data_IF_812470538748
#
_entry.id   IF_812470538748
#
_cell.length_a   1.000
_cell.length_b   1.000
_cell.length_c   1.000
_cell.angle_alpha   90.00
_cell.angle_beta   90.00
_cell.angle_gamma   90.00
#
_symmetry.space_group_name_H-M   'P 1'
#
loop_
_entity.id
_entity.type
_entity.pdbx_description
1 polymer ?
#
# COMPACT_ATOMS: atom_id res chain seq x y z
N UNK A 1 17.61 -6.28 -19.62
CA UNK A 1 16.82 -5.30 -19.24
C UNK A 1 17.70 -4.83 -17.88
N UNK A 2 19.24 -4.51 -17.18
CA UNK A 2 19.55 -4.13 -16.18
C UNK A 2 18.52 -3.26 -14.61
N UNK A 3 17.88 -4.02 -13.95
CA UNK A 3 17.61 -2.40 -13.19
C UNK A 3 18.61 -1.82 -12.73
N UNK A 4 19.29 -0.56 -12.66
CA UNK A 4 19.94 -0.04 -12.04
C UNK A 4 19.33 0.51 -10.60
N UNK A 5 20.40 -0.76 -10.04
CA UNK A 5 20.10 -0.21 -8.35
C UNK A 5 20.38 1.24 -7.69
N UNK A 6 19.58 3.08 -8.15
CA UNK A 6 20.48 4.05 -7.50
C UNK A 6 19.82 3.80 -6.13
N UNK A 7 20.98 3.51 -5.35
CA UNK A 7 21.23 3.68 -4.03
C UNK A 7 21.48 5.77 -3.98
N UNK A 8 20.72 5.63 -2.42
CA UNK A 8 20.68 7.27 -2.13
C UNK A 8 19.92 8.31 -2.39
N UNK A 9 18.32 8.38 -2.28
CA UNK A 9 17.67 8.96 -1.94
C UNK A 9 17.50 8.82 -0.99
N UNK A 10 17.74 9.45 0.62
CA UNK A 10 17.57 9.07 2.04
C UNK A 10 16.48 10.24 1.85
N UNK A 11 14.99 9.92 2.11
CA UNK A 11 13.96 11.10 2.09
C UNK A 11 13.90 11.14 3.56
N UNK A 12 14.46 12.45 3.71
CA UNK A 12 14.97 13.26 5.13
C UNK A 12 13.46 13.41 5.65
N UNK A 13 12.38 12.57 5.52
CA UNK A 13 10.92 12.56 5.93
C UNK A 13 10.73 11.41 6.37
N UNK A 14 11.31 10.30 6.57
CA UNK A 14 11.08 8.83 7.05
C UNK A 14 11.43 8.25 7.90
N UNK A 15 11.16 9.32 9.79
CA UNK A 15 11.74 8.96 11.10
C UNK A 15 10.52 7.31 10.95
N UNK A 16 11.13 6.75 11.69
CA UNK A 16 10.97 5.22 11.46
C UNK A 16 9.72 5.16 13.04
N UNK A 17 8.80 4.66 12.72
CA UNK A 17 7.08 5.08 13.56
C UNK A 17 7.65 5.00 14.73
N UNK A 18 6.92 5.51 15.94
CA UNK A 18 7.01 5.42 17.47
C UNK A 18 5.90 4.30 17.47
N UNK A 19 5.94 3.93 18.67
CA UNK A 19 4.83 2.78 18.65
C UNK A 19 3.76 3.36 18.96
N UNK A 20 3.10 4.64 19.31
CA UNK A 20 1.72 5.36 20.00
C UNK A 20 1.10 5.66 18.23
N UNK A 21 1.97 6.07 17.24
CA UNK A 21 1.33 6.06 16.04
C UNK A 21 1.11 5.04 15.41
N UNK A 22 1.79 3.76 15.18
CA UNK A 22 1.15 2.63 15.16
C UNK A 22 -0.15 1.79 15.56
N UNK A 23 -0.11 2.30 17.05
CA UNK A 23 -1.48 2.07 17.84
C UNK A 23 -2.49 3.03 16.98
N UNK A 24 -2.23 4.35 17.14
CA UNK A 24 -3.56 5.27 16.60
C UNK A 24 -4.01 4.72 15.58
N UNK A 25 -3.10 4.34 14.30
CA UNK A 25 -3.25 3.47 12.70
C UNK A 25 -3.97 2.55 13.10
N UNK A 26 -3.79 1.69 13.87
CA UNK A 26 -4.28 0.47 14.37
C UNK A 26 -5.75 0.89 14.39
N UNK A 27 -5.86 1.94 15.35
CA UNK A 27 -7.51 2.19 16.11
C UNK A 27 -8.22 3.04 15.13
N UNK A 28 -7.54 3.87 13.97
CA UNK A 28 -8.49 4.59 12.42
C UNK A 28 -8.79 3.43 11.98
N UNK A 29 -8.72 2.03 11.71
CA UNK A 29 -9.02 1.27 10.48
C UNK A 29 -10.22 1.13 10.78
N UNK A 30 -10.71 0.99 9.51
CA UNK A 30 -12.30 0.75 9.49
C UNK A 30 -12.47 -0.81 9.03
N UNK A 31 -13.07 -1.16 9.98
CA UNK A 31 -13.92 -2.87 10.49
C UNK A 31 -14.45 -3.53 8.70
N UNK A 32 -15.10 -2.15 8.23
CA UNK A 32 -15.77 -3.01 7.37
C UNK A 32 -15.20 -3.19 5.91
N UNK A 33 -13.46 -3.12 5.65
CA UNK A 33 -13.05 -3.12 4.68
C UNK A 33 -13.02 -4.40 4.09
N UNK A 34 -12.68 -4.88 2.92
CA UNK A 34 -12.42 -5.83 2.99
C UNK A 34 -10.93 -6.12 3.19
N UNK A 35 -11.03 -7.46 3.45
CA UNK A 35 -9.46 -8.05 3.84
C UNK A 35 -8.73 -8.25 2.46
N UNK A 36 -7.23 -8.10 2.91
CA UNK A 36 -5.85 -8.68 1.85
C UNK A 36 -6.46 -9.56 1.33
N UNK A 37 -4.99 -9.75 0.22
CA UNK A 37 -5.02 -11.15 -0.21
C UNK A 37 -4.36 -12.01 0.70
N UNK A 38 -4.14 -11.83 1.77
CA UNK A 38 -3.62 -12.64 3.23
C UNK A 38 -4.50 -13.01 4.19
N UNK A 39 -5.75 -12.81 3.53
CA UNK A 39 -7.24 -12.76 4.41
C UNK A 39 -7.18 -12.37 5.86
N UNK A 40 -6.68 -11.33 6.30
CA UNK A 40 -5.90 -10.34 7.31
C UNK A 40 -6.99 -9.24 7.83
N UNK A 41 -7.91 -9.50 8.33
CA UNK A 41 -9.37 -8.09 8.52
C UNK A 41 -9.15 -7.11 9.40
N UNK A 42 -9.28 -6.61 9.27
CA UNK A 42 -9.09 -4.80 10.48
C UNK A 42 -9.72 -5.38 11.59
N UNK A 43 -10.48 -6.18 11.86
CA UNK A 43 -11.39 -6.61 12.68
C UNK A 43 -10.10 -7.48 13.71
N UNK A 44 -9.50 -8.14 13.30
CA UNK A 44 -8.26 -9.34 13.35
C UNK A 44 -7.22 -8.19 14.33
N UNK A 45 -6.76 -7.65 13.41
CA UNK A 45 -5.74 -6.03 13.37
C UNK A 45 -5.50 -5.74 14.52
N UNK A 46 -7.40 -5.29 15.28
CA UNK A 46 -7.50 -4.16 16.13
C UNK A 46 -7.82 -5.40 17.51
N UNK A 47 -7.89 -6.59 17.67
CA UNK A 47 -8.03 -7.82 18.69
C UNK A 47 -6.42 -8.24 18.70
N UNK A 48 -5.74 -7.68 17.71
CA UNK A 48 -4.33 -8.27 18.51
C UNK A 48 -3.75 -7.77 19.87
N UNK A 49 -3.12 -8.61 20.47
CA UNK A 49 -3.29 -8.07 21.93
C UNK A 49 -1.61 -7.06 22.15
N UNK A 50 -0.69 -5.93 22.90
CA UNK A 50 -0.38 -5.54 22.71
C UNK A 50 0.79 -5.67 22.40
N UNK A 51 1.72 -7.07 23.32
CA UNK A 51 2.77 -6.95 22.73
C UNK A 51 3.17 -7.07 21.47
N UNK A 52 1.95 -8.40 20.12
CA UNK A 52 2.18 -8.38 19.04
C UNK A 52 2.32 -6.63 18.19
N UNK A 53 1.43 -5.91 18.48
CA UNK A 53 1.80 -4.67 17.92
C UNK A 53 2.71 -4.03 18.22
N UNK A 54 3.70 -4.28 19.36
CA UNK A 54 5.00 -3.62 19.51
C UNK A 54 6.22 -4.20 19.02
N UNK A 55 6.08 -5.99 18.74
CA UNK A 55 6.93 -6.52 17.87
C UNK A 55 6.67 -6.17 16.50
N UNK A 56 5.60 -5.81 16.03
CA UNK A 56 4.92 -5.34 14.13
C UNK A 56 5.85 -3.84 14.67
N UNK A 57 5.60 -3.15 15.36
CA UNK A 57 5.75 -1.42 15.29
C UNK A 57 7.91 -2.06 15.40
N UNK A 58 8.72 -2.77 16.28
CA UNK A 58 10.25 -3.27 15.65
C UNK A 58 10.29 -3.07 14.94
N UNK A 59 9.46 -4.46 14.03
CA UNK A 59 9.81 -4.79 12.72
C UNK A 59 9.66 -3.56 11.24
N UNK A 60 8.67 -2.39 12.17
CA UNK A 60 8.32 -1.83 10.76
C UNK A 60 9.53 -0.42 11.05
N UNK A 61 10.08 -0.18 11.97
CA UNK A 61 10.95 0.54 12.69
C UNK A 61 12.36 0.08 11.90
N UNK A 62 12.80 -1.13 12.13
CA UNK A 62 14.15 -1.88 11.52
C UNK A 62 13.59 -1.84 10.12
N UNK A 63 12.49 -2.01 9.27
CA UNK A 63 13.09 -1.76 8.05
C UNK A 63 12.75 -0.80 7.29
N UNK A 64 12.27 0.16 8.13
CA UNK A 64 12.68 1.54 7.57
C UNK A 64 13.69 2.00 7.93
N UNK A 65 14.83 1.93 9.03
CA UNK A 65 15.76 2.69 9.29
C UNK A 65 17.06 1.67 8.65
N UNK A 66 16.78 0.67 8.19
CA UNK A 66 17.97 -0.02 6.96
C UNK A 66 17.32 -0.12 5.60
N UNK A 67 15.86 0.56 5.21
CA UNK A 67 16.12 0.83 3.78
C UNK A 67 15.75 -0.52 3.25
N UNK A 68 15.65 -1.97 3.71
CA UNK A 68 15.72 -2.91 3.13
C UNK A 68 14.05 -3.25 3.27
N UNK A 69 13.02 -3.02 2.02
CA UNK A 69 12.01 -3.91 2.39
C UNK A 69 11.57 -5.31 1.58
N UNK A 70 10.45 -6.02 1.81
CA UNK A 70 10.44 -7.38 1.23
C UNK A 70 9.75 -7.11 -0.38
N UNK A 71 10.89 -8.16 -1.06
CA UNK A 71 10.24 -8.22 -2.43
C UNK A 71 8.75 -8.37 -2.52
N UNK A 72 7.54 -8.64 -1.77
CA UNK A 72 6.37 -8.70 -2.05
C UNK A 72 5.55 -7.14 -2.36
N UNK A 73 6.45 -6.31 -1.55
CA UNK A 73 5.75 -5.39 -1.82
C UNK A 73 6.46 -4.41 -2.48
N UNK A 74 7.76 -4.58 -3.13
CA UNK A 74 7.97 -4.06 -4.54
C UNK A 74 7.24 -4.82 -5.47
N UNK A 75 6.36 -6.18 -5.45
CA UNK A 75 5.36 -6.27 -6.34
C UNK A 75 3.96 -5.69 -6.25
N UNK A 76 3.72 -4.72 -7.61
CA UNK A 76 2.35 -4.62 -7.87
C UNK A 76 1.63 -5.67 -8.66
N UNK A 77 0.40 -5.75 -8.00
CA UNK A 77 -0.42 -6.81 -8.67
C UNK A 77 -1.34 -6.04 -9.65
N UNK A 78 -1.45 -5.84 -11.01
CA UNK A 78 -1.73 -5.41 -11.93
C UNK A 78 -3.06 -5.99 -12.03
N UNK A 79 -4.34 -5.65 -11.74
CA UNK A 79 -5.60 -6.39 -11.87
C UNK A 79 -6.23 -5.13 -12.65
N UNK A 80 -6.60 -5.29 -14.46
CA UNK A 80 -6.63 -4.05 -14.83
C UNK A 80 -8.22 -4.14 -14.50
N UNK A 81 -9.09 -3.01 -14.21
CA UNK A 81 -10.25 -2.66 -13.80
C UNK A 81 -11.27 -2.19 -15.10
N UNK A 82 -11.25 -3.03 -15.92
CA UNK A 82 -12.11 -2.40 -17.25
C UNK A 82 -13.26 -1.35 -16.73
N UNK A 83 -12.96 -0.59 -17.21
CA UNK A 83 -14.43 0.62 -17.02
C UNK A 83 -15.63 0.19 -17.55
N UNK A 84 -16.62 0.14 -16.85
CA UNK A 84 -18.00 0.09 -17.26
C UNK A 84 -17.90 0.43 -18.68
N UNK A 85 -17.84 -0.39 -19.58
CA UNK A 85 -18.91 -0.11 -21.26
C UNK A 85 -20.11 1.08 -21.22
N UNK A 86 -19.65 2.74 -21.27
CA UNK A 86 -20.31 3.40 -20.88
C UNK A 86 -21.39 3.31 -22.41
N UNK A 87 -22.70 3.34 -22.36
CA UNK A 87 -23.18 2.86 -23.25
C UNK A 87 -22.98 3.72 -25.22
N UNK A 88 -22.78 3.24 -25.94
CA UNK A 88 -21.89 3.72 -27.33
C UNK A 88 -22.69 5.25 -27.66
N UNK A 89 -23.81 5.38 -27.51
CA UNK A 89 -24.43 6.40 -28.22
C UNK A 89 -24.54 7.84 -27.24
N UNK A 90 -23.94 7.91 -26.29
CA UNK A 90 -23.33 8.99 -25.74
C UNK A 90 -22.11 10.08 -25.89
N UNK A 91 -22.44 10.50 -27.54
CA UNK A 91 -21.35 11.16 -28.50
C UNK A 91 -21.38 12.66 -28.41
N UNK A 92 -21.43 13.12 -26.91
CA UNK A 92 -21.59 14.73 -26.77
C UNK A 92 -20.23 14.80 -25.82
N UNK A 93 -19.80 13.88 -24.96
CA UNK A 93 -18.08 14.20 -24.81
C UNK A 93 -16.77 13.34 -24.52
N UNK A 94 -16.85 13.14 -25.84
CA UNK A 94 -15.36 12.71 -25.86
C UNK A 94 -14.74 13.87 -26.28
N UNK A 95 -13.61 13.82 -24.98
CA UNK A 95 -12.25 14.76 -25.09
C UNK A 95 -11.72 13.44 -25.76
N UNK A 96 -10.99 13.17 -26.76
CA UNK A 96 -9.90 12.08 -26.79
C UNK A 96 -8.88 12.16 -25.76
N UNK A 97 -8.32 10.63 -25.22
CA UNK A 97 -7.43 10.84 -24.98
C UNK A 97 -6.20 9.77 -26.08
N UNK A 98 -5.28 10.16 -26.07
CA UNK A 98 -4.28 9.56 -26.45
C UNK A 98 -3.69 8.52 -26.33
N UNK A 99 -4.49 7.39 -26.89
CA UNK A 99 -3.98 5.86 -26.57
C UNK A 99 -1.94 5.61 -27.42
N UNK A 100 -0.87 5.49 -26.81
CA UNK A 100 0.00 5.15 -27.06
C UNK A 100 0.35 4.16 -28.24
N UNK A 101 0.78 4.57 -29.64
CA UNK A 101 1.44 3.69 -30.21
C UNK A 101 2.40 3.03 -29.89
N UNK A 102 3.11 1.77 -30.20
CA UNK A 102 4.32 1.15 -29.71
C UNK A 102 4.95 1.90 -30.80
#
# INVERSE_FOLDING_TARGET
>A
MRFRTETNSVCKDCDPPLPSEVLDCIKSLRINKAPGIDGINNKMIKNLPLHTILTITTIIHKIMTLGHFPTRWKTATLVPILKPVKDPTDTTRHRPSPYYQV
#
